data_IF_628512921578
#
_entry.id   IF_628512921578
#
_cell.length_a   1.000
_cell.length_b   1.000
_cell.length_c   1.000
_cell.angle_alpha   90.00
_cell.angle_beta   90.00
_cell.angle_gamma   90.00
#
_symmetry.space_group_name_H-M   'P 1'
#
loop_
_entity.id
_entity.type
_entity.pdbx_description
1 polymer ?
#
# COMPACT_ATOMS: atom_id res chain seq x y z
N UNK A 1 46.77 41.30 49.59
CA UNK A 1 45.62 41.88 49.88
C UNK A 1 44.20 41.40 49.05
N UNK A 2 43.05 40.46 49.88
CA UNK A 2 41.85 41.34 49.78
C UNK A 2 41.32 40.15 48.18
N UNK A 3 41.10 39.19 48.46
CA UNK A 3 39.33 38.80 48.18
C UNK A 3 38.31 39.63 47.13
N UNK A 4 37.45 38.72 46.58
CA UNK A 4 36.65 38.17 46.19
C UNK A 4 35.57 37.88 45.28
N UNK A 5 35.34 36.65 44.56
CA UNK A 5 34.37 35.84 44.21
C UNK A 5 33.57 36.81 43.08
N UNK A 6 33.01 36.41 41.66
CA UNK A 6 31.39 36.19 41.55
C UNK A 6 31.73 34.68 40.56
N UNK A 7 30.60 34.31 40.74
CA UNK A 7 30.10 32.60 40.46
C UNK A 7 29.39 32.50 39.13
N UNK A 8 29.62 31.08 38.49
CA UNK A 8 28.66 30.88 37.31
C UNK A 8 28.28 29.25 37.04
N UNK A 9 27.67 28.87 38.20
CA UNK A 9 27.49 27.26 37.76
C UNK A 9 26.56 27.21 36.91
N UNK A 10 26.85 26.76 35.44
CA UNK A 10 25.86 26.85 34.51
C UNK A 10 25.63 25.35 34.37
N UNK A 11 23.99 25.45 35.33
CA UNK A 11 22.76 24.29 35.28
C UNK A 11 22.64 23.52 33.42
N UNK A 12 23.03 22.36 33.69
CA UNK A 12 22.46 21.92 32.22
C UNK A 12 21.00 21.27 32.08
N UNK A 13 20.24 22.54 32.64
CA UNK A 13 18.79 22.25 32.28
C UNK A 13 18.19 21.29 31.16
N UNK A 14 17.76 19.64 31.38
CA UNK A 14 16.94 19.16 30.56
C UNK A 14 15.44 19.82 30.51
N UNK A 15 15.38 20.22 28.82
CA UNK A 15 14.26 20.62 29.11
C UNK A 15 13.11 19.68 28.33
N UNK A 16 12.93 19.25 28.91
CA UNK A 16 11.50 17.93 28.29
C UNK A 16 10.69 18.26 27.61
N UNK A 17 11.32 18.93 26.28
CA UNK A 17 9.89 19.21 25.46
C UNK A 17 9.45 18.02 24.64
N UNK A 18 8.53 17.55 25.18
CA UNK A 18 7.31 16.40 24.85
C UNK A 18 6.74 16.97 23.52
N UNK A 19 7.22 16.47 22.31
CA UNK A 19 6.88 16.93 20.80
C UNK A 19 5.29 17.32 20.76
N UNK A 20 4.84 18.22 20.77
CA UNK A 20 3.31 18.53 20.21
C UNK A 20 3.09 17.72 19.47
N UNK A 21 2.05 17.26 19.27
CA UNK A 21 1.32 16.23 18.76
C UNK A 21 1.37 17.18 17.45
N UNK A 22 1.94 17.16 16.09
CA UNK A 22 1.63 17.41 14.87
C UNK A 22 0.71 17.59 14.79
N UNK A 23 -0.43 18.37 14.22
CA UNK A 23 -1.85 18.32 13.72
C UNK A 23 -1.84 17.63 12.54
N UNK A 24 -2.70 16.20 13.01
CA UNK A 24 -2.88 15.32 11.97
C UNK A 24 -3.72 15.96 10.68
N UNK A 25 -2.96 16.30 9.40
CA UNK A 25 -3.93 16.48 8.67
C UNK A 25 -4.58 15.51 8.07
N UNK A 26 -6.31 15.82 8.46
CA UNK A 26 -7.54 14.51 7.90
C UNK A 26 -6.97 13.93 6.17
N UNK A 27 -5.67 13.58 5.87
CA UNK A 27 -5.18 13.41 4.52
C UNK A 27 -6.08 11.89 3.92
N UNK A 28 -6.88 12.26 3.34
CA UNK A 28 -7.84 11.05 3.19
C UNK A 28 -6.91 10.25 2.63
N UNK A 29 -7.30 9.06 3.03
CA UNK A 29 -6.01 7.94 2.65
C UNK A 29 -5.91 7.81 1.10
N UNK A 30 -5.03 7.36 0.60
CA UNK A 30 -5.52 6.91 -1.02
C UNK A 30 -5.98 6.19 -1.58
N UNK A 31 -6.85 5.98 -2.15
CA UNK A 31 -7.37 4.73 -2.64
C UNK A 31 -6.49 3.80 -3.57
N UNK A 32 -7.07 2.55 -2.86
CA UNK A 32 -5.15 1.42 -3.57
C UNK A 32 -5.95 1.32 -5.28
N UNK A 33 -4.82 1.10 -5.39
CA UNK A 33 -4.40 1.28 -6.96
C UNK A 33 -3.53 -0.58 -7.74
N UNK A 34 -3.49 -0.46 -8.69
CA UNK A 34 -2.73 -1.78 -9.57
C UNK A 34 -1.34 -1.25 -9.01
N UNK A 35 -0.25 -2.02 -8.84
CA UNK A 35 1.21 -1.98 -8.88
C UNK A 35 1.77 -1.92 -10.50
N UNK A 36 0.97 -2.41 -11.56
CA UNK A 36 1.42 -1.93 -13.11
C UNK A 36 0.96 -1.22 -13.80
N UNK A 37 -0.57 -0.60 -13.89
CA UNK A 37 -1.18 0.34 -14.72
C UNK A 37 -1.06 1.74 -14.09
N UNK A 38 -1.26 1.41 -12.27
CA UNK A 38 -1.43 2.85 -11.36
C UNK A 38 -2.82 3.44 -11.33
N UNK A 39 -3.67 2.47 -11.68
CA UNK A 39 -5.52 2.42 -11.62
C UNK A 39 -5.95 2.22 -10.74
N UNK A 40 -6.79 2.99 -10.10
CA UNK A 40 -8.10 2.66 -8.74
C UNK A 40 -8.40 1.25 -9.10
N UNK A 41 -8.50 0.59 -8.23
CA UNK A 41 -9.12 -0.66 -8.24
C UNK A 41 -10.60 -0.08 -8.21
N UNK A 42 -11.52 -1.55 -8.83
CA UNK A 42 -12.70 -1.22 -9.01
C UNK A 42 -13.85 -2.64 -8.56
N UNK A 43 -14.59 -2.64 -8.04
CA UNK A 43 -15.33 -4.08 -7.92
C UNK A 43 -15.54 -4.80 -9.20
N UNK A 44 -16.08 -3.91 -10.48
CA UNK A 44 -16.25 -4.54 -11.41
C UNK A 44 -15.78 -4.70 -12.40
N UNK A 45 -15.58 -5.19 -13.95
CA UNK A 45 -15.04 -4.50 -14.86
C UNK A 45 -13.06 -4.86 -14.96
N UNK A 46 -12.51 -3.98 -15.59
CA UNK A 46 -10.83 -4.13 -16.21
C UNK A 46 -10.27 -4.16 -14.95
N UNK A 47 -10.83 -2.95 -13.74
CA UNK A 47 -9.66 -2.90 -13.10
C UNK A 47 -10.24 -3.97 -11.66
N UNK A 48 -11.01 -4.51 -11.55
CA UNK A 48 -11.50 -5.58 -10.39
C UNK A 48 -9.82 -6.36 -10.05
N UNK A 49 -9.93 -6.05 -8.84
CA UNK A 49 -8.70 -6.87 -8.04
C UNK A 49 -8.33 -8.40 -8.01
N UNK A 50 -7.09 -8.78 -8.82
CA UNK A 50 -7.59 -10.66 -9.09
C UNK A 50 -6.07 -10.68 -8.05
N UNK A 51 -6.20 -12.05 -7.43
CA UNK A 51 -5.46 -12.33 -6.86
C UNK A 51 -4.30 -13.35 -7.06
N UNK A 52 -3.36 -13.47 -7.29
CA UNK A 52 -2.43 -14.29 -7.87
C UNK A 52 -2.33 -15.53 -6.82
N UNK A 53 -3.08 -16.65 -7.03
CA UNK A 53 -2.70 -17.77 -6.48
C UNK A 53 -1.74 -18.59 -4.96
N UNK A 54 -0.65 -18.53 -6.13
CA UNK A 54 0.90 -18.84 -5.69
C UNK A 54 1.55 -18.10 -4.76
N UNK A 55 1.21 -16.82 -4.84
CA UNK A 55 1.73 -15.59 -3.98
C UNK A 55 1.20 -14.31 -3.23
N UNK A 56 -0.29 -14.69 -3.59
CA UNK A 56 -0.81 -13.79 -3.07
C UNK A 56 -0.78 -11.82 -3.42
N UNK A 57 -0.33 -12.08 -4.33
CA UNK A 57 -0.28 -10.68 -4.80
C UNK A 57 -1.40 -10.55 -5.81
N UNK A 58 -1.82 -9.23 -5.77
CA UNK A 58 -2.80 -8.68 -5.99
C UNK A 58 -2.73 -7.79 -7.56
N UNK A 59 -3.30 -7.97 -8.84
CA UNK A 59 -3.33 -7.11 -9.62
C UNK A 59 -4.78 -6.76 -10.50
N UNK A 60 -4.60 -5.86 -10.70
CA UNK A 60 -6.11 -5.75 -11.62
C UNK A 60 -5.96 -6.66 -12.92
N UNK A 61 -7.65 -7.09 -12.98
CA UNK A 61 -7.95 -8.06 -14.24
C UNK A 61 -6.90 -7.97 -15.89
N UNK A 62 -7.16 -6.50 -15.89
CA UNK A 62 -6.78 -5.76 -17.06
C UNK A 62 -5.05 -6.38 -17.37
N UNK A 63 -4.49 -6.31 -16.54
CA UNK A 63 -2.98 -6.43 -16.30
C UNK A 63 -2.95 -7.99 -16.39
N UNK A 64 -3.78 -8.45 -15.04
CA UNK A 64 -3.42 -10.23 -15.49
C UNK A 64 -3.79 -10.81 -16.48
N UNK A 65 -4.93 -10.34 -17.30
CA UNK A 65 -5.06 -10.80 -19.03
C UNK A 65 -3.61 -10.72 -19.56
N UNK A 66 -3.44 -9.30 -19.55
CA UNK A 66 -2.45 -9.08 -20.75
C UNK A 66 -1.18 -9.89 -20.42
N UNK A 67 -0.59 -10.06 -18.84
CA UNK A 67 -0.11 -11.56 -18.22
C UNK A 67 0.14 -12.60 -19.14
N UNK A 68 -1.47 -13.02 -18.69
CA UNK A 68 -2.22 -14.52 -19.90
C UNK A 68 -1.85 -14.69 -20.85
N UNK A 69 -1.83 -13.57 -21.78
CA UNK A 69 -2.03 -13.50 -23.42
C UNK A 69 -0.50 -13.07 -23.35
N UNK A 70 0.47 -12.57 -22.86
CA UNK A 70 1.70 -12.57 -23.66
C UNK A 70 3.11 -13.98 -23.08
N UNK A 71 2.15 -14.70 -22.56
CA UNK A 71 2.86 -16.40 -22.19
C UNK A 71 2.24 -17.36 -23.03
N UNK A 72 2.77 -18.77 -22.58
CA UNK A 72 2.38 -19.84 -23.11
C UNK A 72 0.69 -19.91 -22.56
N UNK A 73 -0.46 -20.00 -23.38
CA UNK A 73 -1.69 -20.08 -22.49
C UNK A 73 -2.27 -20.94 -21.39
N UNK A 74 -2.42 -20.15 -20.26
CA UNK A 74 -2.96 -20.66 -18.95
C UNK A 74 -1.49 -20.86 -17.98
N UNK A 75 -0.48 -19.60 -18.38
CA UNK A 75 0.32 -19.48 -17.28
C UNK A 75 0.90 -17.75 -17.03
N UNK A 76 0.54 -17.38 -15.55
CA UNK A 76 1.08 -16.04 -15.57
C UNK A 76 2.04 -16.29 -14.29
N UNK A 77 3.03 -14.98 -15.05
CA UNK A 77 4.28 -15.92 -13.84
C UNK A 77 3.94 -14.38 -13.15
N UNK A 78 4.49 -14.07 -12.23
CA UNK A 78 3.69 -12.80 -11.39
C UNK A 78 5.26 -11.96 -11.60
N UNK A 79 5.13 -10.09 -11.76
CA UNK A 79 6.13 -9.53 -12.55
C UNK A 79 6.84 -9.02 -11.09
N UNK A 80 6.23 -9.20 -9.91
CA UNK A 80 7.22 -8.75 -8.68
C UNK A 80 8.15 -10.58 -7.81
N UNK A 81 7.97 -11.55 -7.83
CA UNK A 81 8.12 -12.53 -7.25
C UNK A 81 8.62 -13.70 -8.39
N UNK A 82 8.26 -13.53 -9.69
CA UNK A 82 8.22 -14.60 -10.60
C UNK A 82 7.67 -16.37 -10.71
N UNK A 83 6.83 -16.32 -9.53
CA UNK A 83 6.93 -17.36 -9.11
C UNK A 83 5.43 -17.86 -10.37
N UNK A 84 5.66 -18.97 -10.70
CA UNK A 84 4.17 -19.17 -12.02
C UNK A 84 3.15 -19.86 -11.59
N UNK A 85 2.32 -19.28 -11.93
CA UNK A 85 0.49 -19.93 -11.50
C UNK A 85 -0.08 -20.33 -12.12
N UNK A 86 -0.62 -21.38 -12.43
CA UNK A 86 -1.78 -22.20 -13.43
C UNK A 86 -3.05 -21.24 -13.61
N UNK A 87 -3.47 -20.66 -14.62
CA UNK A 87 -4.40 -20.22 -14.26
C UNK A 87 -5.69 -20.94 -15.69
N UNK A 88 -6.52 -21.94 -15.43
CA UNK A 88 -7.38 -22.44 -16.28
C UNK A 88 -8.68 -21.66 -16.50
N UNK A 89 -8.11 -20.97 -17.67
CA UNK A 89 -9.13 -19.77 -18.01
C UNK A 89 -9.06 -18.13 -18.60
N UNK A 90 -9.67 -17.46 -18.00
CA UNK A 90 -9.42 -15.80 -18.42
C UNK A 90 -9.13 -15.47 -16.75
N UNK A 91 -8.02 -14.32 -16.75
CA UNK A 91 -7.87 -13.74 -15.62
C UNK A 91 -8.94 -13.54 -14.70
N UNK A 92 -9.90 -13.66 -15.44
CA UNK A 92 -11.62 -12.87 -14.24
C UNK A 92 -12.06 -14.28 -14.05
N UNK A 93 -11.14 -15.44 -13.87
CA UNK A 93 -10.91 -16.81 -13.15
C UNK A 93 -10.46 -16.72 -11.80
N UNK A 94 -9.16 -15.71 -11.86
CA UNK A 94 -8.58 -15.59 -10.38
C UNK A 94 -9.54 -14.90 -9.29
N UNK A 95 -9.21 -15.73 -7.97
CA UNK A 95 -10.11 -14.82 -6.73
C UNK A 95 -10.18 -13.33 -6.78
N UNK A 96 -11.21 -12.76 -6.08
CA UNK A 96 -11.23 -11.28 -6.43
C UNK A 96 -10.45 -10.96 -5.04
N UNK A 97 -9.79 -9.95 -4.37
CA UNK A 97 -9.33 -9.57 -3.32
C UNK A 97 -10.66 -8.56 -2.87
N UNK A 98 -11.42 -9.19 -2.12
CA UNK A 98 -12.88 -8.34 -1.05
C UNK A 98 -11.85 -7.82 0.04
N UNK A 99 -10.87 -7.87 0.58
CA UNK A 99 -10.59 -6.90 1.44
C UNK A 99 -9.98 -5.71 0.73
N UNK A 100 -9.15 -5.37 -0.22
CA UNK A 100 -8.85 -4.42 -0.85
C UNK A 100 -10.13 -3.63 -1.49
N UNK A 101 -10.98 -4.25 -1.63
CA UNK A 101 -12.33 -3.75 -2.40
C UNK A 101 -13.21 -3.09 -0.84
N UNK A 102 -13.39 -3.32 0.18
CA UNK A 102 -13.82 -2.90 1.45
C UNK A 102 -12.95 -2.15 1.82
N UNK A 103 -11.62 -2.26 2.09
CA UNK A 103 -10.86 -1.03 2.28
C UNK A 103 -11.03 0.09 1.68
N UNK A 104 -11.62 0.02 0.49
CA UNK A 104 -11.75 1.31 -0.58
C UNK A 104 -13.20 1.48 -0.66
N UNK A 105 -13.89 0.57 0.04
CA UNK A 105 -15.01 1.62 0.11
C UNK A 105 -15.35 2.54 1.90
N UNK A 106 -14.63 2.02 2.79
CA UNK A 106 -13.75 2.68 3.44
C UNK A 106 -13.91 4.05 4.22
N UNK A 107 -12.25 3.89 3.41
CA UNK A 107 -11.55 5.13 3.03
C UNK A 107 -12.21 6.34 2.51
N UNK A 108 -13.20 6.06 1.85
CA UNK A 108 -14.34 7.15 1.29
C UNK A 108 -15.45 7.64 2.17
N UNK A 109 -15.62 6.77 3.14
CA UNK A 109 -17.16 6.87 4.04
C UNK A 109 -16.49 7.53 5.30
N UNK A 110 -15.08 7.91 5.84
CA UNK A 110 -14.73 8.76 7.00
C UNK A 110 -14.79 10.12 7.00
N UNK A 111 -16.38 10.60 6.50
CA UNK A 111 -16.19 11.94 5.71
C UNK A 111 -17.18 12.36 6.59
#
# INVERSE_FOLDING_TARGET
MAVQTAESRRAVNEISAKPEPVPIRKDVAPKPTCNICSCPYTETGLHTPRQIKECGRTICEQCANKLLNAKIQNRLVCPFCQKVTVVNGPAGSLPKNFALLEYSRDVVQRN
#
